data_IF_191895058571
#
_entry.id   IF_191895058571
#
_cell.length_a   1.000
_cell.length_b   1.000
_cell.length_c   1.000
_cell.angle_alpha   90.00
_cell.angle_beta   90.00
_cell.angle_gamma   90.00
#
_symmetry.space_group_name_H-M   'P 1'
#
loop_
_entity.id
_entity.type
_entity.pdbx_description
1 polymer ?
#
# COMPACT_ATOMS: atom_id res chain seq x y z
N UNK A 1 8.73 13.92 10.10
CA UNK A 1 8.36 13.37 9.53
C UNK A 1 7.86 12.79 9.29
N UNK A 2 8.01 12.17 8.62
CA UNK A 2 7.00 11.03 8.86
C UNK A 2 7.31 10.37 8.72
N UNK A 3 7.17 9.74 8.57
CA UNK A 3 6.73 8.80 8.35
C UNK A 3 6.91 7.84 8.40
N UNK A 4 7.12 7.23 9.20
CA UNK A 4 7.08 5.57 9.48
C UNK A 4 6.05 4.90 9.33
N UNK A 5 5.69 4.39 8.17
CA UNK A 5 4.43 3.70 7.80
C UNK A 5 4.39 2.81 6.69
N UNK A 6 3.84 1.77 7.45
CA UNK A 6 3.96 0.51 6.04
C UNK A 6 2.51 0.38 5.64
N UNK A 7 2.83 0.03 4.04
CA UNK A 7 1.48 -0.48 3.25
C UNK A 7 1.33 -1.96 3.32
N UNK A 8 0.50 -2.34 2.98
CA UNK A 8 0.17 -3.98 2.33
C UNK A 8 -0.88 -3.98 1.72
N UNK A 9 -1.45 -4.91 1.09
CA UNK A 9 -2.82 -5.37 0.23
C UNK A 9 -2.63 -6.34 0.83
N UNK A 10 -4.13 -7.21 0.37
CA UNK A 10 -4.70 -8.04 0.53
C UNK A 10 -4.81 -9.06 -0.64
N UNK A 11 -4.16 -10.34 -1.01
CA UNK A 11 -4.46 -10.87 -2.18
C UNK A 11 -4.48 -12.06 -2.20
N UNK A 12 -5.67 -12.61 -2.88
CA UNK A 12 -6.06 -14.28 -2.25
C UNK A 12 -5.64 -14.68 -1.07
N UNK A 13 -6.04 -14.11 0.00
CA UNK A 13 -6.34 -14.63 1.46
C UNK A 13 -4.90 -14.39 2.09
N UNK A 14 -4.03 -13.64 1.19
CA UNK A 14 -2.30 -13.53 1.74
C UNK A 14 -2.05 -11.96 1.70
N UNK A 15 -1.24 -11.51 3.05
CA UNK A 15 -1.15 -10.22 3.22
C UNK A 15 0.29 -9.29 2.50
N UNK A 16 0.43 -8.29 1.49
CA UNK A 16 1.58 -8.64 0.98
C UNK A 16 1.99 -7.35 1.10
N UNK A 17 3.38 -6.60 1.63
CA UNK A 17 4.02 -5.57 1.98
C UNK A 17 4.58 -5.16 0.48
N UNK A 18 3.73 -3.93 0.26
CA UNK A 18 3.75 -3.09 -0.52
C UNK A 18 4.33 -1.75 -0.66
N UNK A 19 4.53 -0.77 -1.51
CA UNK A 19 5.39 0.40 -1.37
C UNK A 19 4.30 1.42 -2.09
N UNK A 20 3.87 2.14 -1.63
CA UNK A 20 3.00 3.36 -2.30
C UNK A 20 3.17 4.24 -3.22
N UNK A 21 3.33 4.25 -4.02
CA UNK A 21 3.79 5.28 -5.39
C UNK A 21 3.05 6.57 -5.22
N UNK A 22 1.91 6.85 -5.62
CA UNK A 22 0.57 7.96 -5.67
C UNK A 22 -0.41 7.38 -5.23
N UNK A 23 -1.03 8.50 -4.91
CA UNK A 23 -2.59 8.41 -4.70
C UNK A 23 -2.99 9.17 -6.05
N UNK A 24 -4.77 8.36 -6.42
CA UNK A 24 -5.38 9.00 -7.30
C UNK A 24 -6.48 10.03 -6.36
N UNK A 25 -6.29 10.89 -6.75
CA UNK A 25 -7.52 11.73 -6.47
C UNK A 25 -8.46 11.79 -6.43
N UNK A 26 -8.97 11.52 -8.13
CA UNK A 26 -10.65 11.51 -8.34
C UNK A 26 -11.15 9.88 -8.16
N UNK A 27 -10.21 8.96 -8.24
CA UNK A 27 -10.66 7.59 -8.59
C UNK A 27 -10.75 6.60 -7.02
N UNK A 28 -10.09 7.87 -5.61
CA UNK A 28 -10.33 7.02 -4.96
C UNK A 28 -8.83 5.85 -5.05
N UNK A 29 -8.15 5.81 -5.72
CA UNK A 29 -7.00 4.84 -5.98
C UNK A 29 -6.01 5.05 -5.33
N UNK A 30 -4.84 3.58 -5.25
CA UNK A 30 -3.36 4.26 -4.90
C UNK A 30 -2.66 3.72 -5.42
N UNK A 31 -1.62 3.65 -6.35
CA UNK A 31 -1.01 3.02 -7.46
C UNK A 31 0.33 2.69 -6.40
N UNK A 32 0.56 1.33 -6.36
CA UNK A 32 1.53 0.63 -5.29
C UNK A 32 2.19 -0.33 -6.13
N UNK A 33 3.63 -0.76 -5.42
CA UNK A 33 4.48 -1.71 -6.14
C UNK A 33 4.38 -3.02 -5.30
N UNK A 34 4.49 -3.94 -5.56
CA UNK A 34 4.34 -5.17 -5.05
C UNK A 34 5.43 -5.76 -5.03
N UNK A 35 6.80 -5.97 -4.25
CA UNK A 35 7.79 -6.14 -4.75
C UNK A 35 7.70 -7.88 -4.91
N UNK A 36 7.05 -8.61 -4.30
CA UNK A 36 6.74 -9.92 -4.45
C UNK A 36 6.59 -10.13 -5.85
N UNK A 37 5.83 -9.45 -6.27
CA UNK A 37 5.42 -10.04 -7.87
C UNK A 37 5.86 -9.28 -8.62
N UNK A 38 6.68 -8.05 -8.02
CA UNK A 38 7.51 -7.23 -9.18
C UNK A 38 6.92 -6.70 -10.00
N UNK A 39 5.70 -6.05 -9.38
CA UNK A 39 4.73 -5.42 -10.73
C UNK A 39 4.37 -4.02 -9.61
N UNK A 40 3.47 -3.57 -10.49
CA UNK A 40 2.77 -1.98 -10.15
C UNK A 40 1.34 -2.57 -10.12
N UNK A 41 0.65 -2.24 -9.11
CA UNK A 41 -1.14 -2.24 -9.30
C UNK A 41 -1.56 -1.07 -8.87
N UNK A 42 -3.03 -0.94 -9.11
CA UNK A 42 -3.89 0.35 -8.35
C UNK A 42 -4.93 -0.80 -7.63
N UNK A 43 -4.83 0.02 -6.38
CA UNK A 43 -5.91 -0.63 -5.61
C UNK A 43 -6.58 0.20 -4.95
N UNK A 44 -7.45 0.28 -3.93
CA UNK A 44 -8.70 0.84 -3.68
C UNK A 44 -7.88 1.91 -2.33
N UNK A 45 -8.27 2.61 -2.07
CA UNK A 45 -7.66 3.49 -0.89
C UNK A 45 -8.45 2.86 -0.03
N UNK A 46 -9.09 2.38 0.81
CA UNK A 46 -9.86 1.58 1.29
C UNK A 46 -9.77 0.34 1.47
N UNK A 47 -8.59 -0.13 0.82
CA UNK A 47 -8.07 -2.00 0.29
C UNK A 47 -6.89 -1.64 0.62
N UNK A 48 -6.31 -0.64 1.25
CA UNK A 48 -4.88 -0.81 1.55
C UNK A 48 -4.81 -0.53 3.24
N UNK A 49 -4.01 -1.24 3.52
CA UNK A 49 -3.79 -1.26 5.12
C UNK A 49 -2.37 -0.35 5.12
N UNK A 50 -2.64 -0.02 6.33
CA UNK A 50 -1.79 1.10 6.89
C UNK A 50 -1.38 1.07 8.26
N UNK A 51 0.40 0.22 8.27
CA UNK A 51 0.37 0.43 9.52
C UNK A 51 1.09 1.24 10.14
N UNK A 52 1.30 1.81 11.25
CA UNK A 52 2.28 3.03 11.97
C UNK A 52 3.46 2.47 12.48
N UNK A 53 4.65 1.96 12.23
CA UNK A 53 5.56 1.95 12.62
C UNK A 53 5.91 2.88 13.74
N UNK A 54 5.69 2.47 14.61
CA UNK A 54 5.82 3.24 16.41
C UNK A 54 7.39 3.09 16.31
N UNK A 55 8.18 3.31 16.14
CA UNK A 55 9.38 3.44 16.62
C UNK A 55 9.74 3.15 18.06
N UNK A 56 9.72 2.93 18.54
CA UNK A 56 10.35 3.14 19.76
C UNK A 56 10.49 2.68 19.72
#
# INVERSE_FOLDING_TARGET
MLENKEFYIELNDKVLKVELIKFSDTLNKALVYIPEKNRLEDVYVNELIIKDMKGE
#
